data_IF_119861893373
#
_entry.id   IF_119861893373
#
_cell.length_a   1.000
_cell.length_b   1.000
_cell.length_c   1.000
_cell.angle_alpha   90.00
_cell.angle_beta   90.00
_cell.angle_gamma   90.00
#
_symmetry.space_group_name_H-M   'P 1'
#
loop_
_entity.id
_entity.type
_entity.pdbx_description
1 polymer ?
#
# COMPACT_ATOMS: atom_id res chain seq x y z
N UNK A 1 13.44 -17.55 -9.22
CA UNK A 1 13.70 -16.38 -10.25
C UNK A 1 14.67 -15.31 -10.33
N UNK A 2 15.66 -15.33 -10.50
CA UNK A 2 16.95 -14.16 -10.54
C UNK A 2 16.57 -13.17 -11.41
N UNK A 3 16.85 -11.58 -10.99
CA UNK A 3 16.85 -10.60 -10.89
C UNK A 3 17.91 -10.11 -12.43
N UNK A 4 18.40 -10.95 -12.79
CA UNK A 4 19.56 -10.64 -14.15
C UNK A 4 20.64 -9.26 -13.45
N UNK A 5 20.53 -8.27 -14.62
CA UNK A 5 22.04 -7.27 -14.20
C UNK A 5 21.26 -6.34 -12.65
N UNK A 6 22.34 -5.74 -12.11
CA UNK A 6 21.95 -5.08 -10.81
C UNK A 6 22.63 -3.90 -11.32
N UNK A 7 23.57 -3.46 -11.92
CA UNK A 7 24.76 -2.32 -12.46
C UNK A 7 25.12 -2.17 -13.92
N UNK A 8 25.65 -1.18 -13.53
CA UNK A 8 26.68 -0.74 -15.10
C UNK A 8 27.81 -1.22 -14.84
N UNK A 9 28.45 -1.22 -15.72
CA UNK A 9 29.88 -1.85 -16.08
C UNK A 9 30.74 -0.38 -15.04
N UNK A 10 31.87 0.05 -16.13
CA UNK A 10 32.73 0.84 -15.51
C UNK A 10 32.59 2.03 -14.75
N UNK A 11 31.58 2.61 -15.37
CA UNK A 11 30.60 3.89 -14.54
C UNK A 11 29.54 4.08 -14.39
N UNK A 12 28.74 3.67 -12.60
CA UNK A 12 29.40 4.10 -11.41
C UNK A 12 30.01 2.70 -11.05
N UNK A 13 30.50 1.66 -11.45
CA UNK A 13 31.49 0.70 -10.86
C UNK A 13 30.51 -0.22 -9.75
N UNK A 14 29.58 0.49 -9.11
CA UNK A 14 28.81 -0.02 -8.15
C UNK A 14 26.95 0.16 -7.99
N UNK A 15 26.56 -0.92 -7.41
CA UNK A 15 24.79 -0.92 -7.38
C UNK A 15 24.26 0.07 -6.90
N UNK A 16 23.56 1.24 -7.69
CA UNK A 16 22.86 2.21 -6.65
C UNK A 16 21.94 2.18 -5.80
N UNK A 17 22.15 2.60 -4.87
CA UNK A 17 21.58 3.04 -3.54
C UNK A 17 20.11 2.57 -3.79
N UNK A 18 19.08 1.52 -3.08
CA UNK A 18 17.66 1.89 -3.60
C UNK A 18 17.28 0.78 -4.74
N UNK A 19 18.46 -0.08 -5.57
CA UNK A 19 17.90 -0.81 -6.29
C UNK A 19 17.52 -1.83 -5.76
N UNK A 20 15.83 -2.46 -6.57
CA UNK A 20 15.31 -3.21 -6.10
C UNK A 20 15.42 -4.52 -6.23
N UNK A 21 15.61 -5.30 -5.33
CA UNK A 21 16.31 -6.81 -4.95
C UNK A 21 15.06 -7.55 -4.48
N UNK A 22 15.26 -8.63 -4.15
CA UNK A 22 14.78 -9.90 -3.55
C UNK A 22 15.27 -9.17 -1.52
N UNK A 23 14.17 -9.30 -1.20
CA UNK A 23 13.63 -8.88 0.50
C UNK A 23 11.96 -8.99 0.95
N UNK A 24 12.10 -8.85 2.29
CA UNK A 24 10.78 -9.06 2.54
C UNK A 24 9.89 -7.97 1.68
N UNK A 25 8.48 -8.86 1.00
CA UNK A 25 7.01 -8.06 0.38
C UNK A 25 6.15 -7.78 1.81
N UNK A 26 5.15 -7.01 1.86
CA UNK A 26 3.91 -7.00 2.82
C UNK A 26 4.56 -6.56 4.25
N UNK A 27 3.61 -6.40 4.91
CA UNK A 27 3.35 -6.16 6.28
C UNK A 27 3.75 -4.34 6.38
N UNK A 28 3.67 -3.73 5.55
CA UNK A 28 3.71 -2.30 5.07
C UNK A 28 2.48 -1.21 5.84
N UNK A 29 2.70 -0.33 5.84
CA UNK A 29 1.62 0.47 6.25
C UNK A 29 1.06 1.00 4.58
N UNK A 30 0.06 0.81 4.12
CA UNK A 30 -0.62 1.22 2.89
C UNK A 30 -2.09 2.27 3.38
N UNK A 31 -1.89 3.34 2.26
CA UNK A 31 -3.08 3.80 2.57
C UNK A 31 -3.70 3.96 0.95
N UNK A 32 -5.06 3.69 1.24
CA UNK A 32 -6.24 3.79 -0.19
C UNK A 32 -6.35 4.78 -0.44
N UNK A 33 -6.66 5.85 -0.96
CA UNK A 33 -7.54 7.06 -1.10
C UNK A 33 -8.25 7.27 -2.00
N UNK A 34 -9.42 8.11 -1.46
CA UNK A 34 -10.62 8.37 -2.53
C UNK A 34 -11.75 6.89 -2.44
N UNK A 35 -11.41 6.30 -0.89
CA UNK A 35 -12.53 5.50 -1.11
C UNK A 35 -13.95 5.93 -0.78
N UNK A 36 -15.06 5.55 -1.38
CA UNK A 36 -16.42 5.57 -1.23
C UNK A 36 -16.78 5.11 0.24
N UNK A 37 -17.71 5.77 0.94
CA UNK A 37 -18.74 5.28 2.13
C UNK A 37 -20.57 5.45 1.11
N UNK A 38 -20.33 3.85 1.22
CA UNK A 38 -21.90 3.69 0.34
C UNK A 38 -23.04 3.50 1.54
N UNK A 39 -22.50 3.25 2.96
CA UNK A 39 -23.26 3.32 3.62
C UNK A 39 -23.02 2.99 5.13
N UNK A 40 -23.77 4.06 6.39
CA UNK A 40 -23.00 4.18 7.40
C UNK A 40 -24.28 3.39 8.34
N UNK A 41 -24.41 2.64 9.00
CA UNK A 41 -24.96 1.87 10.06
C UNK A 41 -24.63 2.15 11.47
N UNK A 42 -25.07 3.49 12.34
CA UNK A 42 -24.61 3.41 13.18
C UNK A 42 -24.95 2.18 14.61
N UNK A 43 -26.27 1.59 14.51
CA UNK A 43 -26.99 1.10 15.42
C UNK A 43 -25.87 -0.30 15.48
N UNK A 44 -25.47 -0.82 14.51
CA UNK A 44 -24.49 -2.10 13.84
C UNK A 44 -23.07 -1.54 14.07
N UNK A 45 -22.74 -0.03 14.62
CA UNK A 45 -21.31 0.07 13.85
C UNK A 45 -20.86 -0.42 12.96
N UNK A 46 -21.30 -0.73 11.75
CA UNK A 46 -20.86 -0.73 10.40
C UNK A 46 -20.82 0.22 9.41
N UNK A 47 -19.67 -0.05 8.79
CA UNK A 47 -19.54 0.77 7.39
C UNK A 47 -18.90 0.18 6.59
N UNK A 48 -19.99 0.62 5.22
CA UNK A 48 -20.12 0.12 4.01
C UNK A 48 -18.97 0.61 2.99
N UNK A 49 -17.78 0.09 2.59
CA UNK A 49 -16.92 1.21 1.80
C UNK A 49 -16.71 0.33 0.09
N UNK A 50 -16.64 1.00 -0.86
CA UNK A 50 -16.74 0.37 -1.89
C UNK A 50 -15.18 0.36 -2.81
N UNK A 51 -14.76 -0.86 -2.50
CA UNK A 51 -13.87 -1.08 -3.11
C UNK A 51 -12.48 -2.36 -2.36
N UNK A 52 -11.53 -2.07 -2.03
CA UNK A 52 -10.52 -2.75 -1.41
C UNK A 52 -9.83 -2.18 -0.04
N UNK A 53 -9.74 -2.79 1.07
CA UNK A 53 -9.30 -1.83 1.92
C UNK A 53 -7.82 -3.09 2.37
N UNK A 54 -6.78 -2.45 2.61
CA UNK A 54 -5.47 -3.12 3.10
C UNK A 54 -5.45 -3.60 4.34
N UNK A 55 -4.61 -4.87 3.93
CA UNK A 55 -4.56 -5.99 5.27
C UNK A 55 -5.28 -7.29 5.25
N UNK A 56 -5.43 -8.13 6.05
CA UNK A 56 -6.20 -9.24 6.00
C UNK A 56 -7.64 -8.84 6.78
N UNK A 57 -8.64 -9.67 6.97
CA UNK A 57 -9.77 -9.94 7.38
C UNK A 57 -9.39 -9.38 9.01
N UNK A 58 -9.93 -8.54 10.09
CA UNK A 58 -10.13 -8.25 11.31
C UNK A 58 -8.46 -7.64 11.65
N UNK A 59 -8.11 -6.78 10.77
CA UNK A 59 -7.02 -6.05 10.61
C UNK A 59 -7.38 -4.80 11.31
N UNK A 60 -6.56 -4.04 12.16
CA UNK A 60 -7.15 -2.85 12.46
C UNK A 60 -6.99 -2.00 11.72
N UNK A 61 -7.58 -0.72 11.07
CA UNK A 61 -7.85 0.45 9.92
C UNK A 61 -7.52 1.64 10.60
N UNK A 62 -6.81 2.46 10.49
CA UNK A 62 -7.51 3.98 10.48
C UNK A 62 -8.00 4.69 9.32
N UNK A 63 -8.92 4.92 9.55
CA UNK A 63 -10.68 5.74 8.54
C UNK A 63 -10.30 7.28 8.52
N UNK A 64 -9.69 7.93 7.74
CA UNK A 64 -9.66 9.50 8.20
C UNK A 64 -10.13 10.02 6.75
N UNK A 65 -10.60 11.25 7.09
CA UNK A 65 -11.65 12.18 6.27
C UNK A 65 -10.43 12.46 4.59
N UNK A 66 -10.61 12.38 3.57
CA UNK A 66 -10.02 12.62 2.36
C UNK A 66 -9.83 14.16 2.72
N UNK A 67 -8.87 14.80 2.33
CA UNK A 67 -8.36 16.13 2.36
C UNK A 67 -8.49 17.02 0.74
N UNK A 68 -8.68 16.06 -0.24
CA UNK A 68 -9.26 15.97 -0.94
C UNK A 68 -9.95 15.79 -1.89
N UNK A 69 -11.43 16.69 -2.76
CA UNK A 69 -12.51 15.93 -3.35
C UNK A 69 -11.45 15.85 -4.50
N UNK A 70 -11.78 14.59 -5.16
CA UNK A 70 -11.59 14.16 -6.83
C UNK A 70 -13.12 15.10 -7.58
#
# INVERSE_FOLDING_TARGET
>A
RAPGSIGAGTTPGRVIKGMRMAGRMGSDRVTVKNLEVVMADPDRNLLLVKGAVPGHRNSLLLIRKSGRKS
#
